data_IF_730978048863
#
_entry.id   IF_730978048863
#
_cell.length_a   1.000
_cell.length_b   1.000
_cell.length_c   1.000
_cell.angle_alpha   90.00
_cell.angle_beta   90.00
_cell.angle_gamma   90.00
#
_symmetry.space_group_name_H-M   'P 1'
#
loop_
_entity.id
_entity.type
_entity.pdbx_description
1 polymer ?
#
# COMPACT_ATOMS: atom_id res chain seq x y z
N UNK A 1 28.64 24.00 -16.14
CA UNK A 1 27.08 23.87 -16.27
C UNK A 1 26.68 22.57 -15.31
N UNK A 2 25.40 22.91 -14.51
CA UNK A 2 25.46 21.50 -13.34
C UNK A 2 24.08 20.70 -13.80
N UNK A 3 24.39 19.73 -13.61
CA UNK A 3 23.92 17.89 -14.07
C UNK A 3 22.40 18.07 -12.81
N UNK A 4 22.20 19.49 -13.06
CA UNK A 4 20.23 19.87 -12.28
C UNK A 4 19.84 20.41 -13.08
N UNK A 5 20.09 21.02 -14.20
CA UNK A 5 19.02 21.79 -14.78
C UNK A 5 18.14 20.95 -16.03
N UNK A 6 18.28 19.47 -16.02
CA UNK A 6 16.87 18.52 -16.91
C UNK A 6 16.07 18.91 -16.19
N UNK A 7 15.01 19.34 -16.63
CA UNK A 7 13.52 19.70 -16.42
C UNK A 7 12.72 18.26 -16.28
N UNK A 8 12.17 18.28 -14.42
CA UNK A 8 11.33 17.52 -14.17
C UNK A 8 10.49 17.08 -14.79
N UNK A 9 10.88 15.83 -15.83
CA UNK A 9 9.50 14.69 -16.47
C UNK A 9 8.16 14.70 -15.68
N UNK A 10 7.24 16.25 -16.07
CA UNK A 10 6.01 16.19 -15.86
C UNK A 10 5.49 15.96 -17.00
N UNK A 11 4.63 14.62 -17.39
CA UNK A 11 3.89 13.84 -18.04
C UNK A 11 4.42 13.59 -19.69
N UNK A 12 4.87 11.94 -19.22
CA UNK A 12 4.77 10.95 -20.50
C UNK A 12 3.67 10.98 -21.66
N UNK A 13 2.76 11.23 -20.85
CA UNK A 13 1.33 11.38 -22.03
C UNK A 13 0.72 12.68 -22.14
N UNK A 14 0.49 13.10 -23.35
CA UNK A 14 -0.76 13.66 -22.98
C UNK A 14 -2.00 13.30 -24.47
N UNK A 15 -2.74 13.99 -24.48
CA UNK A 15 -3.89 13.77 -25.89
C UNK A 15 -3.74 13.20 -27.09
N UNK A 16 -2.97 13.69 -27.45
CA UNK A 16 -2.43 13.30 -29.01
C UNK A 16 -1.09 12.15 -28.98
N UNK A 17 -0.51 12.23 -28.27
CA UNK A 17 0.16 10.84 -27.87
C UNK A 17 -0.81 9.80 -27.46
N UNK A 18 -1.87 10.15 -26.48
CA UNK A 18 -2.64 8.72 -26.93
C UNK A 18 -3.63 8.26 -27.77
N UNK A 19 -3.78 9.39 -28.86
CA UNK A 19 -4.10 8.81 -29.88
C UNK A 19 -3.62 8.23 -31.20
N UNK A 20 -2.52 8.58 -30.68
CA UNK A 20 -1.10 8.06 -31.99
C UNK A 20 -1.20 6.65 -31.30
N UNK A 21 -0.98 6.42 -30.01
CA UNK A 21 -0.89 4.94 -29.32
C UNK A 21 -2.09 3.79 -29.38
N UNK A 22 -3.63 5.02 -29.57
CA UNK A 22 -4.80 4.11 -29.78
C UNK A 22 -4.83 3.60 -31.48
N UNK A 23 -4.43 4.39 -31.92
CA UNK A 23 -4.55 4.48 -33.54
C UNK A 23 -3.92 3.02 -34.51
N UNK A 24 -3.16 2.63 -33.42
CA UNK A 24 -2.40 1.05 -33.52
C UNK A 24 -3.18 -0.06 -33.48
N UNK A 25 -4.22 -0.19 -32.58
CA UNK A 25 -5.03 -1.03 -32.29
C UNK A 25 -6.24 -0.64 -32.39
N UNK A 26 -7.27 -1.77 -33.14
CA UNK A 26 -8.67 -2.02 -33.42
C UNK A 26 -9.71 -1.98 -32.45
N UNK A 27 -8.92 -2.64 -31.13
CA UNK A 27 -10.06 -2.75 -30.11
C UNK A 27 -9.75 -1.74 -28.81
N UNK A 28 -10.14 -1.45 -27.95
CA UNK A 28 -10.25 -0.87 -26.36
C UNK A 28 -9.63 -1.74 -25.81
N UNK A 29 -10.15 -3.10 -25.78
CA UNK A 29 -9.05 -4.29 -25.03
C UNK A 29 -7.63 -4.48 -25.70
N UNK A 30 -8.05 -4.66 -26.54
CA UNK A 30 -6.36 -4.64 -27.77
C UNK A 30 -5.63 -2.97 -27.44
N UNK A 31 -6.20 -1.80 -27.12
CA UNK A 31 -5.24 -1.20 -26.81
C UNK A 31 -4.75 -0.77 -25.34
N UNK A 32 -5.66 -1.23 -24.18
CA UNK A 32 -5.75 -1.62 -22.94
C UNK A 32 -4.13 -2.51 -22.60
N UNK A 33 -4.66 -3.45 -23.34
CA UNK A 33 -3.37 -4.75 -23.16
C UNK A 33 -1.77 -4.31 -23.82
N UNK A 34 -1.92 -3.87 -25.04
CA UNK A 34 -0.68 -3.43 -25.78
C UNK A 34 -0.46 -2.16 -25.20
N UNK A 35 -1.07 -1.43 -25.00
CA UNK A 35 -0.06 0.01 -24.74
C UNK A 35 -0.79 0.33 -23.02
N UNK A 36 -0.90 -0.39 -22.16
CA UNK A 36 -1.26 -0.05 -20.35
C UNK A 36 -1.18 1.54 -20.14
N UNK A 37 0.03 1.97 -20.49
CA UNK A 37 0.76 2.99 -19.66
C UNK A 37 -0.24 4.61 -20.57
N UNK A 38 -0.49 4.54 -21.95
CA UNK A 38 -1.29 5.17 -22.75
C UNK A 38 -3.08 5.27 -22.60
N UNK A 39 -2.92 4.09 -22.11
CA UNK A 39 -4.94 3.77 -21.91
C UNK A 39 -4.73 4.73 -20.46
N UNK A 40 -4.39 4.02 -19.46
CA UNK A 40 -4.36 4.53 -18.31
C UNK A 40 -4.53 6.15 -18.07
N UNK A 41 -3.67 6.63 -18.85
CA UNK A 41 -2.98 7.85 -18.99
C UNK A 41 -4.48 8.73 -19.17
N UNK A 42 -5.01 7.97 -20.84
CA UNK A 42 -6.33 8.37 -21.28
C UNK A 42 -7.51 8.80 -20.73
N UNK A 43 -7.63 7.33 -19.66
CA UNK A 43 -8.54 6.96 -18.48
C UNK A 43 -8.71 8.02 -17.58
N UNK A 44 -7.67 8.05 -16.78
CA UNK A 44 -7.70 9.13 -15.80
C UNK A 44 -7.67 10.47 -16.03
N UNK A 45 -7.58 10.52 -17.43
CA UNK A 45 -7.37 12.23 -18.12
C UNK A 45 -9.00 12.44 -18.60
N UNK A 46 -9.42 11.16 -19.03
CA UNK A 46 -10.85 10.96 -19.95
C UNK A 46 -11.43 11.31 -20.90
N UNK A 47 -9.88 11.46 -21.87
CA UNK A 47 -9.99 10.91 -23.14
C UNK A 47 -9.64 10.03 -23.98
N UNK A 48 -10.75 8.68 -22.85
CA UNK A 48 -10.77 7.32 -24.04
C UNK A 48 -11.97 7.61 -25.05
N UNK A 49 -12.58 8.25 -24.78
CA UNK A 49 -13.74 8.65 -26.45
C UNK A 49 -12.77 9.31 -27.26
N UNK A 50 -12.00 10.08 -27.18
CA UNK A 50 -11.40 10.85 -28.23
C UNK A 50 -10.12 10.25 -28.87
N UNK A 51 -9.41 8.99 -28.03
CA UNK A 51 -9.01 8.40 -28.22
C UNK A 51 -9.55 6.96 -29.02
N UNK A 52 -10.30 6.82 -28.57
CA UNK A 52 -11.27 5.13 -29.19
C UNK A 52 -12.00 5.74 -30.32
N UNK A 53 -12.44 7.07 -30.77
CA UNK A 53 -13.08 7.43 -31.90
C UNK A 53 -13.19 6.42 -32.99
N UNK A 54 -11.74 6.10 -33.76
CA UNK A 54 -12.09 4.93 -34.57
C UNK A 54 -12.15 3.80 -34.28
N UNK A 55 -12.42 3.17 -32.60
CA UNK A 55 -13.03 1.60 -32.62
C UNK A 55 -13.93 1.53 -32.49
N UNK A 56 -14.45 0.47 -33.50
CA UNK A 56 -15.64 -0.13 -33.10
C UNK A 56 -16.05 -0.67 -31.26
N UNK A 57 -17.21 -0.05 -31.12
CA UNK A 57 -17.63 -0.51 -30.02
C UNK A 57 -18.07 -1.93 -29.92
N UNK A 58 -17.46 -2.70 -30.41
CA UNK A 58 -17.86 -4.51 -30.09
C UNK A 58 -18.71 -4.91 -28.64
N UNK A 59 -19.51 -4.28 -28.52
CA UNK A 59 -20.84 -4.32 -27.14
C UNK A 59 -21.64 -5.31 -28.10
N UNK A 60 -22.27 -6.33 -27.51
CA UNK A 60 -23.33 -7.17 -27.94
C UNK A 60 -24.83 -6.37 -27.29
N UNK A 61 -24.98 -5.67 -28.19
CA UNK A 61 -26.41 -5.00 -27.34
C UNK A 61 -27.33 -5.98 -27.46
N UNK A 62 -28.19 -6.21 -26.25
CA UNK A 62 -28.76 -7.30 -25.48
C UNK A 62 -29.99 -7.13 -26.15
N UNK A 63 -30.88 -7.49 -27.17
CA UNK A 63 -32.05 -7.31 -27.14
C UNK A 63 -33.02 -8.23 -26.81
N UNK A 64 -34.58 -8.29 -25.86
CA UNK A 64 -35.37 -9.46 -25.06
C UNK A 64 -34.90 -10.95 -25.91
N UNK A 65 -34.83 -10.68 -27.03
CA UNK A 65 -34.58 -12.51 -27.60
C UNK A 65 -33.69 -13.11 -27.65
N UNK A 66 -32.16 -12.07 -27.74
CA UNK A 66 -31.19 -12.48 -27.82
C UNK A 66 -30.95 -13.37 -26.53
N UNK A 67 -31.28 -12.37 -25.18
CA UNK A 67 -31.46 -12.50 -23.68
C UNK A 67 -31.95 -14.17 -23.29
N UNK A 68 -33.51 -13.99 -24.43
CA UNK A 68 -33.91 -15.71 -24.01
C UNK A 68 -33.27 -16.48 -24.82
N UNK A 69 -32.74 -15.99 -26.18
CA UNK A 69 -31.98 -17.78 -26.68
C UNK A 69 -30.75 -17.99 -25.87
N UNK A 70 -30.00 -16.90 -25.51
CA UNK A 70 -28.91 -16.88 -24.56
C UNK A 70 -29.62 -17.91 -23.11
N UNK A 71 -30.96 -17.86 -22.45
CA UNK A 71 -31.41 -18.30 -21.27
C UNK A 71 -31.65 -19.74 -21.51
N UNK A 72 -32.19 -19.86 -22.92
CA UNK A 72 -32.34 -21.23 -23.23
C UNK A 72 -31.11 -22.37 -23.20
N UNK A 73 -30.33 -22.17 -23.53
CA UNK A 73 -28.85 -23.06 -22.81
C UNK A 73 -28.48 -23.76 -21.83
N UNK A 74 -29.13 -22.79 -20.66
CA UNK A 74 -28.88 -23.09 -19.40
C UNK A 74 -30.21 -23.99 -19.03
N UNK A 75 -29.63 -24.62 -17.77
CA UNK A 75 -31.26 -25.26 -16.63
C UNK A 75 -31.05 -24.64 -15.76
N UNK A 76 -30.41 -23.71 -15.46
CA UNK A 76 -30.94 -22.83 -13.73
C UNK A 76 -30.08 -21.39 -14.28
N UNK A 77 -30.89 -20.60 -13.23
CA UNK A 77 -30.85 -18.86 -13.13
C UNK A 77 -29.28 -18.48 -12.92
N UNK A 78 -28.52 -19.78 -11.93
CA UNK A 78 -27.22 -19.20 -11.92
C UNK A 78 -25.82 -19.91 -12.39
N UNK A 79 -26.15 -21.25 -13.44
CA UNK A 79 -25.67 -21.11 -14.33
C UNK A 79 -25.95 -20.33 -15.55
N UNK A 80 -26.89 -19.85 -16.00
CA UNK A 80 -26.97 -18.88 -16.61
C UNK A 80 -26.18 -17.34 -16.50
N UNK A 81 -26.15 -17.32 -15.67
CA UNK A 81 -25.56 -15.82 -14.97
C UNK A 81 -24.04 -16.12 -14.83
N UNK A 82 -23.35 -17.53 -14.46
CA UNK A 82 -22.22 -17.40 -14.32
C UNK A 82 -21.67 -17.47 -15.94
N UNK A 83 -22.19 -18.44 -16.67
CA UNK A 83 -21.78 -18.76 -18.44
C UNK A 83 -22.00 -16.98 -19.16
N UNK A 84 -22.97 -16.26 -19.08
CA UNK A 84 -23.28 -15.60 -19.60
C UNK A 84 -24.09 -14.05 -18.67
N UNK A 85 -23.14 -13.51 -17.97
CA UNK A 85 -23.38 -12.50 -17.04
C UNK A 85 -23.61 -11.29 -17.66
N UNK A 86 -23.21 -10.59 -19.16
CA UNK A 86 -23.53 -10.11 -19.94
C UNK A 86 -25.21 -9.89 -20.28
N UNK A 87 -25.57 -11.07 -20.87
CA UNK A 87 -27.06 -11.56 -21.01
C UNK A 87 -27.79 -11.49 -20.05
N UNK A 88 -27.53 -12.08 -18.72
CA UNK A 88 -28.48 -12.30 -17.39
C UNK A 88 -28.48 -10.81 -16.64
N UNK A 89 -27.20 -9.75 -16.66
CA UNK A 89 -28.02 -8.19 -16.21
C UNK A 89 -28.38 -7.33 -17.05
N UNK A 90 -28.11 -7.96 -18.78
CA UNK A 90 -29.28 -7.46 -19.62
C UNK A 90 -30.52 -7.46 -19.20
N UNK A 91 -30.83 -8.52 -19.06
CA UNK A 91 -32.31 -9.55 -18.78
C UNK A 91 -32.50 -9.00 -17.45
N UNK A 92 -31.66 -8.63 -16.26
CA UNK A 92 -32.03 -7.72 -15.23
C UNK A 92 -32.52 -6.28 -14.84
N UNK A 93 -31.22 -6.17 -15.71
CA UNK A 93 -31.85 -4.59 -15.89
C UNK A 93 -33.53 -3.97 -16.41
N UNK A 94 -33.54 -5.03 -17.45
CA UNK A 94 -34.95 -4.52 -17.88
C UNK A 94 -36.02 -5.15 -17.61
N UNK A 95 -36.06 -6.55 -16.73
CA UNK A 95 -37.52 -6.79 -15.99
C UNK A 95 -37.55 -8.19 -16.90
N UNK A 96 -36.58 -8.71 -18.19
CA UNK A 96 -36.59 -9.88 -18.36
C UNK A 96 -36.09 -11.23 -17.82
N UNK A 97 -35.93 -11.34 -16.76
CA UNK A 97 -35.17 -12.46 -16.16
C UNK A 97 -36.55 -13.82 -16.20
N UNK A 98 -37.84 -13.02 -15.45
CA UNK A 98 -38.78 -14.30 -15.63
C UNK A 98 -39.10 -14.74 -16.82
N UNK A 99 -39.10 -13.84 -17.88
CA UNK A 99 -39.39 -14.84 -19.56
C UNK A 99 -38.62 -15.60 -19.76
N UNK A 100 -37.15 -14.89 -19.83
CA UNK A 100 -36.18 -15.92 -20.29
C UNK A 100 -35.52 -16.95 -19.32
N UNK A 101 -36.00 -16.96 -18.12
CA UNK A 101 -36.18 -18.15 -16.95
C UNK A 101 -36.94 -18.89 -17.05
N UNK A 102 -38.01 -18.83 -17.82
CA UNK A 102 -39.37 -19.35 -17.49
C UNK A 102 -39.51 -21.29 -17.61
N UNK A 103 -38.40 -21.86 -18.59
CA UNK A 103 -38.01 -22.63 -18.55
C UNK A 103 -37.00 -23.49 -17.46
N UNK A 104 -36.46 -22.78 -16.94
CA UNK A 104 -35.44 -22.99 -15.74
C UNK A 104 -36.29 -23.34 -14.41
N UNK A 105 -35.39 -24.22 -14.03
CA UNK A 105 -36.07 -25.22 -12.64
C UNK A 105 -36.05 -23.64 -11.81
N UNK A 106 -36.85 -23.72 -10.88
CA UNK A 106 -36.50 -22.72 -9.13
C UNK A 106 -35.56 -23.25 -8.97
N UNK A 107 -34.33 -22.42 -8.65
CA UNK A 107 -33.67 -22.56 -7.20
C UNK A 107 -33.86 -23.60 -6.35
N UNK A 108 -33.00 -24.55 -6.37
CA UNK A 108 -33.45 -25.73 -5.05
C UNK A 108 -33.27 -25.70 -3.80
N UNK A 109 -33.59 -24.60 -3.39
CA UNK A 109 -34.26 -23.87 -2.43
C UNK A 109 -35.28 -23.37 -2.32
N UNK A 110 -35.83 -22.70 -2.98
CA UNK A 110 -37.17 -22.71 -3.50
C UNK A 110 -38.34 -21.66 -2.16
N UNK A 111 -37.39 -21.43 -1.49
CA UNK A 111 -37.67 -20.98 -0.03
C UNK A 111 -37.86 -19.54 0.00
N UNK A 112 -39.06 -18.81 -0.99
CA UNK A 112 -39.53 -17.81 -0.11
C UNK A 112 -39.76 -17.77 1.20
N UNK A 113 -38.79 -16.74 1.96
CA UNK A 113 -39.01 -16.29 3.18
C UNK A 113 -40.16 -15.36 3.08
N UNK A 114 -41.31 -16.07 3.88
CA UNK A 114 -41.87 -15.09 4.38
C UNK A 114 -42.00 -14.70 5.42
N UNK A 115 -43.50 -13.62 6.23
CA UNK A 115 -42.88 -13.21 7.27
C UNK A 115 -43.42 -14.32 8.55
N UNK A 116 -43.74 -15.21 8.67
CA UNK A 116 -43.96 -16.34 9.29
C UNK A 116 -42.68 -17.10 9.48
N UNK A 117 -42.27 -17.58 8.15
CA UNK A 117 -41.07 -18.55 8.38
C UNK A 117 -39.84 -17.40 8.96
N UNK A 118 -39.97 -16.24 8.55
CA UNK A 118 -38.65 -15.50 9.31
C UNK A 118 -39.25 -15.23 10.95
N UNK A 119 -40.20 -15.11 10.96
CA UNK A 119 -40.08 -15.67 12.88
C UNK A 119 -40.53 -16.51 13.16
N UNK A 120 -40.25 -17.64 13.24
CA UNK A 120 -40.53 -18.85 13.13
C UNK A 120 -38.90 -19.50 13.45
N UNK A 121 -38.25 -18.87 12.61
CA UNK A 121 -36.81 -19.01 12.31
C UNK A 121 -36.14 -18.06 13.77
N UNK A 122 -36.07 -16.99 13.79
CA UNK A 122 -36.15 -15.84 14.35
C UNK A 122 -36.18 -16.74 15.80
N UNK A 123 -36.98 -17.23 16.56
CA UNK A 123 -37.49 -17.89 17.86
C UNK A 123 -36.32 -19.12 18.08
N UNK A 124 -35.49 -19.77 17.33
CA UNK A 124 -34.35 -20.51 17.66
C UNK A 124 -32.74 -19.34 18.20
N UNK A 125 -33.30 -18.14 18.06
CA UNK A 125 -32.22 -17.64 18.40
C UNK A 125 -32.35 -16.63 19.78
N UNK A 126 -31.33 -16.09 20.37
CA UNK A 126 -31.79 -15.43 21.48
C UNK A 126 -31.38 -13.82 21.37
N UNK A 127 -30.34 -13.68 20.58
CA UNK A 127 -30.20 -12.51 20.13
C UNK A 127 -30.21 -12.16 18.39
N UNK A 128 -30.06 -11.02 18.12
CA UNK A 128 -30.20 -10.30 16.38
C UNK A 128 -28.92 -10.97 15.57
N UNK A 129 -27.53 -10.85 16.58
CA UNK A 129 -26.22 -11.34 16.43
C UNK A 129 -26.26 -13.02 16.07
N UNK A 130 -26.75 -13.65 16.45
CA UNK A 130 -27.05 -15.28 16.54
C UNK A 130 -27.61 -15.61 15.51
N UNK A 131 -28.80 -14.82 15.42
CA UNK A 131 -29.91 -14.94 14.33
C UNK A 131 -29.15 -15.02 12.54
N UNK A 132 -28.05 -13.73 12.91
CA UNK A 132 -27.68 -13.48 11.58
C UNK A 132 -26.55 -14.74 10.91
N UNK A 133 -25.99 -14.98 11.94
CA UNK A 133 -24.87 -15.77 11.85
C UNK A 133 -25.06 -17.33 11.65
N UNK A 134 -26.56 -17.38 12.70
CA UNK A 134 -27.03 -18.98 12.65
C UNK A 134 -27.76 -19.11 10.85
N UNK A 135 -28.38 -17.65 10.62
CA UNK A 135 -29.38 -17.77 9.46
C UNK A 135 -29.38 -16.76 8.68
N UNK A 136 -28.38 -16.71 7.92
CA UNK A 136 -28.29 -15.04 7.41
C UNK A 136 -29.60 -15.06 6.23
N UNK A 137 -29.81 -15.90 5.51
CA UNK A 137 -30.84 -16.09 4.78
C UNK A 137 -32.29 -15.35 5.14
N UNK A 138 -32.75 -15.91 6.39
CA UNK A 138 -33.77 -15.31 6.87
C UNK A 138 -33.41 -14.16 7.38
N UNK A 139 -32.52 -14.14 8.30
CA UNK A 139 -32.27 -12.35 8.75
C UNK A 139 -32.38 -11.37 7.30
N UNK A 140 -31.22 -11.88 6.40
CA UNK A 140 -31.32 -10.68 5.43
C UNK A 140 -32.69 -10.43 4.69
N UNK A 141 -33.59 -11.10 4.73
CA UNK A 141 -34.96 -11.34 4.37
C UNK A 141 -35.88 -10.67 5.35
N UNK A 142 -35.71 -10.84 6.52
CA UNK A 142 -36.54 -9.90 7.73
C UNK A 142 -36.28 -8.70 7.32
N UNK A 143 -34.54 -8.54 7.87
CA UNK A 143 -34.06 -7.12 6.91
C UNK A 143 -34.63 -6.28 5.67
N UNK A 144 -34.76 -6.93 4.66
CA UNK A 144 -34.68 -6.41 2.96
C UNK A 144 -36.31 -5.71 3.39
N UNK A 145 -37.40 -6.49 4.10
CA UNK A 145 -38.81 -6.50 3.97
C UNK A 145 -39.34 -5.55 5.29
N UNK A 146 -38.34 -5.28 6.11
CA UNK A 146 -39.01 -4.18 7.53
C UNK A 146 -39.47 -5.66 8.46
N UNK A 147 -39.41 -6.25 8.39
CA UNK A 147 -40.05 -7.80 9.41
C UNK A 147 -38.87 -7.69 10.51
N UNK A 148 -37.58 -7.02 10.91
CA UNK A 148 -36.80 -7.65 11.65
C UNK A 148 -36.92 -7.11 13.04
N UNK A 149 -37.72 -6.02 13.68
CA UNK A 149 -38.06 -5.89 14.56
C UNK A 149 -39.21 -6.74 15.02
N UNK A 150 -40.49 -7.05 14.51
CA UNK A 150 -41.42 -7.71 14.91
C UNK A 150 -40.58 -9.14 15.28
N UNK A 151 -39.91 -9.69 13.91
CA UNK A 151 -39.03 -11.36 14.19
C UNK A 151 -38.35 -11.29 15.46
N UNK A 152 -38.01 -10.13 16.16
CA UNK A 152 -36.92 -10.18 17.02
C UNK A 152 -37.82 -9.64 18.54
N UNK A 153 -38.69 -9.59 18.27
CA UNK A 153 -39.65 -9.12 20.34
C UNK A 153 -38.96 -10.21 21.18
N UNK A 154 -38.75 -11.40 20.93
CA UNK A 154 -38.26 -11.74 22.24
C UNK A 154 -36.84 -11.82 22.56
N UNK A 155 -35.99 -11.38 21.57
CA UNK A 155 -34.52 -11.33 21.74
C UNK A 155 -33.88 -10.08 22.76
N UNK A 156 -33.70 -10.10 23.75
CA UNK A 156 -33.12 -9.15 24.24
C UNK A 156 -32.14 -7.99 23.70
N UNK A 157 -32.24 -6.97 24.30
CA UNK A 157 -31.08 -5.88 23.66
C UNK A 157 -29.68 -6.58 23.61
N UNK A 158 -29.16 -6.49 23.64
CA UNK A 158 -27.42 -6.64 24.36
C UNK A 158 -27.24 -5.67 25.33
N UNK A 159 -27.31 -5.75 26.54
CA UNK A 159 -26.66 -5.21 27.46
C UNK A 159 -24.87 -4.57 26.86
N UNK A 160 -24.96 -3.31 26.28
CA UNK A 160 -23.52 -2.93 26.50
C UNK A 160 -22.71 -2.79 27.50
N UNK A 161 -21.65 -3.56 27.69
CA UNK A 161 -20.49 -3.93 28.96
C UNK A 161 -20.17 -2.23 29.53
N UNK A 162 -20.19 -1.44 28.07
CA UNK A 162 -19.36 -0.01 27.97
C UNK A 162 -20.73 1.06 27.58
N UNK A 163 -21.45 1.15 28.73
CA UNK A 163 -22.28 2.55 28.94
C UNK A 163 -21.56 4.01 29.27
N UNK A 164 -22.35 5.23 28.93
CA UNK A 164 -21.52 6.20 29.31
C UNK A 164 -21.02 6.39 31.05
N UNK A 165 -21.66 5.78 31.99
CA UNK A 165 -21.64 5.61 33.16
C UNK A 165 -20.42 4.62 33.51
N UNK A 166 -20.10 3.45 32.87
CA UNK A 166 -19.32 2.97 32.58
C UNK A 166 -17.70 3.31 32.04
N UNK A 167 -18.11 3.79 31.31
CA UNK A 167 -16.92 4.44 30.72
C UNK A 167 -16.01 5.64 31.00
N UNK A 168 -17.44 6.28 31.78
CA UNK A 168 -16.77 7.76 32.92
C UNK A 168 -15.80 7.28 34.17
N UNK A 169 -16.44 6.40 34.91
CA UNK A 169 -16.06 5.43 36.02
C UNK A 169 -14.49 4.86 35.79
N UNK A 170 -14.48 4.02 34.52
CA UNK A 170 -13.28 3.66 34.29
C UNK A 170 -12.35 4.67 33.63
N UNK A 171 -12.83 5.77 33.01
CA UNK A 171 -12.01 6.98 33.16
C UNK A 171 -11.19 7.32 33.82
N UNK A 172 -12.15 7.62 34.77
CA UNK A 172 -11.58 8.43 35.97
C UNK A 172 -10.37 7.98 36.66
N UNK A 173 -10.26 6.72 36.75
CA UNK A 173 -8.73 6.00 37.39
C UNK A 173 -7.47 5.96 36.89
N UNK A 174 -7.96 6.78 35.95
CA UNK A 174 -6.35 7.29 34.74
C UNK A 174 -6.02 8.85 35.11
N UNK A 175 -4.85 9.41 34.80
CA UNK A 175 -4.61 10.71 35.19
C UNK A 175 -4.54 11.46 33.63
N UNK A 176 -4.07 10.30 32.26
CA UNK A 176 -3.80 10.51 31.24
C UNK A 176 -4.34 9.54 30.01
N UNK A 177 -4.80 10.24 28.79
CA UNK A 177 -5.94 9.03 28.00
C UNK A 177 -4.86 7.85 27.56
N UNK A 178 -3.80 8.42 27.29
CA UNK A 178 -2.28 7.21 27.14
C UNK A 178 -2.70 6.25 28.21
N UNK A 179 -2.44 6.05 29.74
CA UNK A 179 -2.54 5.42 30.49
C UNK A 179 -4.08 4.66 30.64
N UNK A 180 -5.04 5.14 30.27
CA UNK A 180 -6.48 5.11 30.16
C UNK A 180 -6.65 4.12 29.08
N UNK A 181 -6.05 4.68 27.90
CA UNK A 181 -6.06 3.39 26.41
C UNK A 181 -5.14 2.14 26.81
N UNK A 182 -4.19 2.31 27.84
CA UNK A 182 -3.04 0.86 27.39
C UNK A 182 -3.94 0.16 28.80
N UNK A 183 -4.31 0.28 29.75
CA UNK A 183 -5.16 -0.17 30.48
C UNK A 183 -6.36 -0.96 30.59
N UNK A 184 -7.25 0.03 29.85
CA UNK A 184 -8.83 -0.31 29.61
C UNK A 184 -8.90 0.04 28.39
N UNK A 185 -8.40 -0.71 27.23
CA UNK A 185 -8.11 -0.45 25.59
C UNK A 185 -10.09 -0.14 25.58
N UNK A 186 -11.06 -1.78 25.98
CA UNK A 186 -12.13 -2.05 25.73
C UNK A 186 -13.40 -0.65 25.78
N UNK A 187 -12.70 0.21 27.03
CA UNK A 187 -14.07 1.46 27.45
C UNK A 187 -13.53 2.41 26.80
N UNK A 188 -11.97 2.83 27.15
CA UNK A 188 -11.60 3.96 26.09
C UNK A 188 -12.08 3.76 24.19
N UNK A 189 -12.23 2.73 24.25
CA UNK A 189 -12.74 2.33 22.07
C UNK A 189 -14.25 2.41 22.09
N UNK A 190 -14.63 2.23 23.12
CA UNK A 190 -16.01 2.43 23.36
C UNK A 190 -16.24 3.72 23.11
N UNK A 191 -16.05 4.92 24.33
CA UNK A 191 -16.43 6.09 24.31
C UNK A 191 -15.50 6.81 23.34
N UNK A 192 -14.60 6.60 22.81
CA UNK A 192 -14.49 7.31 21.31
C UNK A 192 -15.12 6.57 20.24
N UNK A 193 -15.36 5.80 19.71
CA UNK A 193 -16.61 5.12 18.86
C UNK A 193 -17.95 5.55 19.21
N UNK A 194 -18.47 6.21 20.14
CA UNK A 194 -19.78 6.78 20.53
C UNK A 194 -19.49 8.40 20.84
N UNK A 195 -18.20 8.78 20.46
CA UNK A 195 -18.01 10.57 20.90
C UNK A 195 -18.12 10.70 22.69
N UNK A 196 -17.87 10.11 23.39
CA UNK A 196 -18.13 10.56 24.58
C UNK A 196 -16.67 10.56 24.76
N UNK A 197 -15.14 10.38 24.85
CA UNK A 197 -14.22 10.31 24.68
C UNK A 197 -13.80 11.64 25.59
N UNK A 198 -14.28 12.55 24.78
CA UNK A 198 -13.79 14.33 25.24
C UNK A 198 -14.60 14.57 27.11
N UNK A 199 -15.80 13.72 27.14
CA UNK A 199 -16.45 13.83 28.35
C UNK A 199 -15.54 12.97 29.71
N UNK A 200 -14.95 11.80 29.04
CA UNK A 200 -14.72 10.82 30.02
C UNK A 200 -13.17 11.24 30.12
N UNK A 201 -12.73 12.19 29.53
CA UNK A 201 -11.06 12.63 29.45
C UNK A 201 -11.42 14.09 30.08
N UNK A 202 -12.31 14.52 30.38
CA UNK A 202 -12.05 16.04 30.98
C UNK A 202 -11.49 16.47 32.06
N UNK A 203 -11.07 15.42 32.89
CA UNK A 203 -10.16 15.96 33.81
C UNK A 203 -8.73 15.50 33.67
N UNK A 204 -8.45 14.72 32.40
CA UNK A 204 -7.36 14.17 31.93
C UNK A 204 -6.85 15.33 30.94
N UNK A 205 -5.86 16.36 31.34
CA UNK A 205 -5.17 17.62 30.68
C UNK A 205 -4.98 17.16 29.24
N UNK A 206 -4.45 18.43 28.53
CA UNK A 206 -4.44 18.44 27.27
C UNK A 206 -3.82 17.51 26.41
N UNK A 207 -4.00 17.00 25.55
CA UNK A 207 -3.40 15.94 24.98
C UNK A 207 -1.99 16.35 24.82
N UNK A 208 -0.68 15.33 24.90
CA UNK A 208 0.62 16.21 24.91
C UNK A 208 0.58 16.18 23.40
N UNK A 209 0.57 17.45 22.84
CA UNK A 209 1.20 17.86 21.44
C UNK A 209 2.54 17.56 20.82
N UNK A 210 2.85 16.41 20.22
CA UNK A 210 4.14 15.89 19.81
C UNK A 210 4.47 17.01 19.10
N UNK A 211 6.20 17.53 19.59
CA UNK A 211 6.94 18.37 19.39
C UNK A 211 6.62 18.29 17.73
N UNK A 212 6.73 19.37 17.07
CA UNK A 212 6.69 19.54 15.65
C UNK A 212 7.72 19.59 15.39
N UNK A 213 8.86 19.19 14.91
CA UNK A 213 10.31 19.54 14.24
C UNK A 213 10.13 20.34 12.90
N UNK A 214 10.38 21.44 12.89
CA UNK A 214 10.65 22.60 12.00
C UNK A 214 11.94 22.31 11.00
N UNK A 215 11.92 22.56 10.03
CA UNK A 215 13.67 22.53 9.71
C UNK A 215 14.78 23.44 10.16
N UNK A 216 14.23 24.57 10.31
CA UNK A 216 14.81 25.53 11.21
C UNK A 216 15.47 24.89 12.71
N UNK A 217 14.37 24.69 13.66
CA UNK A 217 14.96 23.65 14.66
C UNK A 217 15.77 22.43 14.51
N UNK A 218 15.14 21.46 13.42
CA UNK A 218 16.60 20.72 12.80
C UNK A 218 17.85 20.83 12.83
N UNK A 219 17.90 22.11 12.05
CA UNK A 219 19.36 23.20 12.13
C UNK A 219 19.88 23.63 12.75
N UNK A 220 19.30 24.26 13.62
CA UNK A 220 19.55 24.94 15.14
C UNK A 220 19.86 23.68 15.93
N UNK A 221 19.56 22.61 16.36
CA UNK A 221 19.80 21.14 17.14
C UNK A 221 21.29 21.11 16.69
N UNK A 222 21.33 20.82 15.30
CA UNK A 222 22.37 20.06 14.21
C UNK A 222 23.84 20.93 14.73
N UNK A 223 23.29 22.06 14.65
CA UNK A 223 24.74 23.09 14.87
C UNK A 223 25.31 22.73 16.19
N UNK A 224 24.50 22.57 17.38
CA UNK A 224 25.51 22.28 18.56
C UNK A 224 26.26 21.25 18.50
N UNK A 225 26.22 20.06 17.76
CA UNK A 225 27.13 19.09 17.51
C UNK A 225 28.17 19.15 16.25
N UNK A 226 29.22 18.66 16.16
CA UNK A 226 30.40 18.72 15.42
C UNK A 226 30.56 17.82 14.23
N UNK A 227 29.74 15.73 14.59
CA UNK A 227 29.54 14.93 13.67
C UNK A 227 28.15 14.56 13.86
N UNK A 228 27.71 13.79 13.03
CA UNK A 228 26.10 13.17 13.00
C UNK A 228 26.02 12.50 13.94
N UNK A 229 26.79 11.73 14.41
CA UNK A 229 26.58 10.61 15.67
C UNK A 229 26.67 11.18 16.68
N UNK A 230 27.36 12.68 17.02
CA UNK A 230 26.88 13.08 18.41
C UNK A 230 25.67 13.69 18.44
N UNK A 231 25.14 14.27 17.37
CA UNK A 231 23.75 14.87 17.01
C UNK A 231 22.96 14.04 17.17
N UNK A 232 22.93 12.43 16.53
CA UNK A 232 21.99 11.44 16.88
C UNK A 232 21.91 11.09 18.62
N UNK A 233 23.22 10.98 18.96
CA UNK A 233 22.69 10.49 20.56
C UNK A 233 22.69 11.83 21.59
N UNK A 234 23.11 13.11 20.72
CA UNK A 234 22.66 14.16 21.79
C UNK A 234 21.26 14.92 21.48
N UNK A 235 20.51 14.71 20.55
CA UNK A 235 19.22 14.42 19.88
C UNK A 235 18.91 14.23 18.96
N UNK A 236 18.61 12.90 19.51
CA UNK A 236 17.96 11.78 18.90
C UNK A 236 16.06 12.16 17.52
N UNK A 237 15.67 13.08 18.74
CA UNK A 237 13.98 13.82 17.97
C UNK A 237 14.56 14.56 16.92
N UNK A 238 15.70 15.47 16.83
CA UNK A 238 15.47 16.21 15.41
C UNK A 238 16.74 15.89 14.62
N UNK A 239 17.15 14.64 15.01
CA UNK A 239 17.95 14.11 14.08
C UNK A 239 17.26 12.98 13.05
N UNK A 240 16.39 12.70 13.59
CA UNK A 240 15.52 11.72 13.17
C UNK A 240 14.12 12.53 12.51
N UNK A 241 13.89 13.72 12.71
CA UNK A 241 12.77 14.40 11.97
C UNK A 241 13.69 15.01 10.61
N UNK A 242 14.65 15.11 10.67
CA UNK A 242 15.65 15.71 9.84
C UNK A 242 15.79 14.25 8.87
N UNK A 243 16.20 13.48 8.89
CA UNK A 243 16.46 12.18 8.24
C UNK A 243 15.11 11.61 7.36
N UNK A 244 13.93 11.51 8.19
CA UNK A 244 12.67 11.23 7.80
C UNK A 244 11.96 12.47 6.89
N UNK A 245 12.49 13.76 7.29
CA UNK A 245 11.79 14.71 5.94
C UNK A 245 12.65 15.03 5.03
N UNK A 246 13.94 14.61 4.85
CA UNK A 246 15.06 14.65 3.90
C UNK A 246 15.93 15.69 4.45
N UNK A 247 15.57 16.50 5.14
CA UNK A 247 16.92 17.65 5.80
C UNK A 247 18.24 17.70 6.22
N UNK A 248 18.77 16.14 5.74
CA UNK A 248 19.84 15.87 6.66
C UNK A 248 21.09 16.38 5.65
N UNK A 249 20.83 16.76 4.42
CA UNK A 249 21.91 17.67 4.13
C UNK A 249 21.47 19.30 4.49
N UNK A 250 20.73 19.56 4.68
CA UNK A 250 20.89 20.94 5.31
C UNK A 250 21.59 21.13 6.85
N UNK A 251 21.48 20.07 7.28
CA UNK A 251 21.12 19.93 9.22
C UNK A 251 22.83 19.78 9.25
N UNK A 252 23.78 19.04 8.15
CA UNK A 252 24.67 18.64 8.27
C UNK A 252 25.60 18.99 7.42
N UNK A 253 25.08 20.36 7.01
CA UNK A 253 26.18 20.94 6.13
C UNK A 253 27.97 21.56 6.42
N UNK A 254 27.24 21.62 8.09
CA UNK A 254 28.78 22.06 8.81
C UNK A 254 29.21 20.92 9.16
N UNK A 255 28.85 19.77 9.69
CA UNK A 255 29.51 18.74 9.95
C UNK A 255 30.33 17.50 9.49
N UNK A 256 31.70 17.57 10.03
CA UNK A 256 32.67 16.69 8.96
C UNK A 256 32.38 15.06 8.98
N UNK A 257 32.54 14.74 7.88
CA UNK A 257 32.63 13.15 8.22
C UNK A 257 33.17 12.53 8.26
N UNK A 258 32.89 11.40 9.49
CA UNK A 258 33.98 10.84 10.34
C UNK A 258 34.77 9.83 9.15
N UNK A 259 34.50 9.23 7.80
CA UNK A 259 35.16 8.88 7.59
C UNK A 259 36.72 9.72 6.74
N UNK A 260 37.48 9.20 7.16
CA UNK A 260 39.25 9.90 7.10
C UNK A 260 38.86 9.44 5.28
N UNK A 261 39.22 10.45 4.72
CA UNK A 261 39.13 10.58 3.05
C UNK A 261 40.69 9.96 3.06
N UNK A 262 40.61 9.07 2.51
CA UNK A 262 41.72 8.51 2.35
C UNK A 262 43.33 9.35 1.46
N UNK A 263 44.03 9.43 1.99
CA UNK A 263 44.92 10.70 0.79
C UNK A 263 45.86 9.91 0.10
N UNK A 264 46.76 10.65 -1.01
CA UNK A 264 47.91 9.93 -1.73
C UNK A 264 49.10 9.76 -0.08
N UNK A 265 49.47 10.60 0.76
CA UNK A 265 50.12 10.21 1.91
C UNK A 265 50.05 9.39 2.71
N UNK A 266 48.66 9.10 3.21
CA UNK A 266 47.85 7.70 4.27
C UNK A 266 48.41 6.60 3.50
N UNK A 267 47.51 6.50 2.04
CA UNK A 267 48.35 5.10 1.31
C UNK A 267 49.67 4.90 1.01
N UNK A 268 50.40 5.94 0.91
CA UNK A 268 52.03 5.58 0.57
C UNK A 268 52.44 5.20 2.00
N UNK A 269 52.19 6.01 3.32
CA UNK A 269 52.09 5.18 4.35
C UNK A 269 51.99 3.95 4.80
N UNK A 270 50.60 3.63 4.41
CA UNK A 270 50.21 2.34 4.69
C UNK A 270 51.16 1.39 3.58
N UNK A 271 51.32 1.83 2.56
CA UNK A 271 51.85 0.80 1.47
C UNK A 271 53.13 0.66 1.78
N UNK A 272 54.56 1.38 2.75
CA UNK A 272 55.44 1.62 2.79
C UNK A 272 55.49 -0.19 3.82
N UNK A 273 55.02 -0.73 4.47
CA UNK A 273 54.88 -1.67 5.59
C UNK A 273 54.97 -2.93 5.02
N UNK A 274 54.87 -3.16 3.85
CA UNK A 274 54.75 -3.59 2.82
C UNK A 274 55.62 -4.28 1.55
N UNK A 275 56.28 -5.26 1.47
CA UNK A 275 57.47 -5.39 0.48
C UNK A 275 56.37 -5.81 -1.11
N UNK A 276 55.41 -6.08 -1.06
CA UNK A 276 54.32 -6.74 -1.92
C UNK A 276 52.95 -6.49 -2.35
N UNK A 277 52.25 -5.84 -3.43
CA UNK A 277 51.07 -5.52 -3.52
C UNK A 277 50.00 -6.20 -3.05
N UNK A 278 50.22 -7.30 -3.34
CA UNK A 278 49.26 -9.16 -2.65
C UNK A 278 49.46 -8.60 -1.29
N UNK A 279 50.24 -8.74 -0.45
CA UNK A 279 50.49 -8.75 0.79
C UNK A 279 49.42 -7.13 1.66
N UNK A 280 49.94 -6.36 1.09
CA UNK A 280 48.97 -4.97 0.99
C UNK A 280 47.50 -5.07 1.05
N UNK A 281 47.35 -5.43 -0.27
CA UNK A 281 45.99 -5.83 -0.12
C UNK A 281 45.17 -7.06 0.52
N UNK A 282 46.00 -7.51 1.42
CA UNK A 282 45.16 -8.60 2.28
C UNK A 282 45.39 -7.91 3.08
N UNK A 283 46.39 -6.90 3.86
CA UNK A 283 46.47 -6.74 5.03
C UNK A 283 45.98 -5.33 5.44
N UNK A 284 45.81 -4.34 4.45
CA UNK A 284 45.35 -2.64 4.34
C UNK A 284 44.54 -3.11 3.30
N UNK A 285 43.25 -3.54 2.76
CA UNK A 285 42.24 -3.90 1.51
C UNK A 285 41.55 -2.66 1.45
N UNK A 286 41.69 -1.99 2.54
CA UNK A 286 40.62 -0.01 2.50
C UNK A 286 41.89 1.13 1.82
N UNK A 287 43.21 0.98 2.01
CA UNK A 287 43.94 2.01 1.63
C UNK A 287 44.19 1.30 0.20
N UNK A 288 44.79 0.32 0.14
CA UNK A 288 44.79 -0.49 -1.56
C UNK A 288 43.78 -0.24 -2.15
N UNK A 289 42.52 -0.20 -1.98
CA UNK A 289 41.24 0.00 -3.17
C UNK A 289 41.26 1.63 -3.16
N UNK A 290 41.37 2.01 -1.97
CA UNK A 290 41.87 3.64 -2.02
C UNK A 290 42.46 4.13 -3.37
N UNK A 291 44.05 3.62 -3.23
CA UNK A 291 45.02 3.89 -3.99
C UNK A 291 44.77 3.67 -5.46
N UNK A 292 44.07 2.41 -5.64
CA UNK A 292 43.65 1.62 -6.98
C UNK A 292 42.55 2.53 -7.53
N UNK A 293 41.59 2.54 -6.64
CA UNK A 293 40.96 3.87 -7.41
C UNK A 293 40.86 5.23 -7.64
N UNK A 294 41.99 5.62 -7.28
CA UNK A 294 42.23 7.04 -7.15
C UNK A 294 44.14 7.04 -8.21
N UNK A 295 44.34 5.54 -8.71
CA UNK A 295 45.09 5.92 -9.76
C UNK A 295 46.74 6.33 -8.84
N UNK A 296 46.70 5.82 -7.86
CA UNK A 296 48.27 6.30 -6.75
C UNK A 296 49.20 4.70 -6.73
N UNK A 297 48.50 3.36 -7.50
CA UNK A 297 49.17 2.81 -7.03
C UNK A 297 50.55 2.73 -7.50
N UNK A 298 50.82 2.88 -8.56
CA UNK A 298 52.23 3.79 -8.79
C UNK A 298 53.03 4.20 -8.11
N UNK A 299 52.61 5.18 -7.23
CA UNK A 299 53.18 5.75 -6.41
C UNK A 299 53.34 5.16 -5.16
N UNK A 300 52.33 5.00 -4.54
CA UNK A 300 52.15 3.66 -3.39
C UNK A 300 53.07 2.60 -3.40
N UNK A 301 53.56 2.17 -4.48
CA UNK A 301 54.09 0.80 -4.88
C UNK A 301 55.52 0.52 -4.79
N UNK A 302 56.08 1.99 -5.75
CA UNK A 302 57.17 2.24 -6.61
C UNK A 302 58.39 1.96 -5.98
N UNK A 303 58.21 1.41 -4.36
CA UNK A 303 59.44 0.68 -3.57
C UNK A 303 58.73 -1.27 -3.81
N UNK A 304 57.85 -1.66 -4.12
CA UNK A 304 57.57 -2.86 -4.53
C UNK A 304 58.15 -3.69 -5.86
N UNK A 305 59.24 -4.59 -6.02
CA UNK A 305 59.61 -4.77 -7.03
C UNK A 305 58.31 -5.78 -7.79
N UNK A 306 58.52 -5.88 -9.25
CA UNK A 306 57.61 -6.55 -10.71
C UNK A 306 58.24 -8.17 -9.94
N UNK A 307 57.29 -8.85 -9.87
CA UNK A 307 57.57 -10.41 -10.05
C UNK A 307 57.58 -10.73 -11.60
N UNK A 308 58.91 -11.30 -11.99
CA UNK A 308 58.98 -11.92 -13.21
C UNK A 308 58.40 -13.14 -13.78
N UNK A 309 57.81 -13.12 -14.91
CA UNK A 309 56.79 -14.29 -15.01
C UNK A 309 57.89 -15.22 -15.79
N UNK A 310 58.68 -15.95 -15.81
CA UNK A 310 59.23 -17.46 -15.99
C UNK A 310 58.45 -17.82 -16.69
N UNK A 311 58.15 -17.89 -18.42
CA UNK A 311 57.46 -18.70 -19.16
C UNK A 311 58.41 -19.91 -19.83
N UNK A 312 58.59 -21.20 -19.14
CA UNK A 312 58.90 -22.34 -19.54
C UNK A 312 58.53 -22.67 -20.90
N UNK A 313 59.53 -22.73 -22.13
CA UNK A 313 59.81 -22.98 -23.42
C UNK A 313 59.31 -24.65 -23.32
N UNK A 314 58.25 -25.56 -24.30
CA UNK A 314 58.47 -26.59 -24.26
C UNK A 314 58.86 -26.55 -26.03
N UNK A 315 60.32 -27.23 -26.41
CA UNK A 315 60.57 -27.37 -27.70
C UNK A 315 59.77 -28.24 -28.37
N UNK A 316 59.92 -28.25 -29.95
CA UNK A 316 59.63 -29.79 -30.92
C UNK A 316 60.55 -30.05 -31.64
N UNK A 317 61.38 -31.55 -31.51
CA UNK A 317 62.36 -32.28 -32.28
C UNK A 317 63.00 -31.80 -33.33
N UNK A 318 63.96 -32.67 -33.61
CA UNK A 318 64.61 -33.41 -34.52
C UNK A 318 64.25 -34.67 -33.74
#
# INVERSE_FOLDING_TARGET
MNLMDLPKKRGKWNLELCKRSAAQYKTRTAWSEGSKAAYSAAYRNGWLDQCCAHMQRVGVKWTYEKCVRSAARYKTRSEWNQACKSAYHAARKNGWVEDCCAHMLPSRTGKKWTFENCAKNAKKYNTRSDWQRGCSGAYNAANRNGWLDECCTHMKPIELKWDFAACLKSARAFRTRTEWISACKSAYQAARNRGWLEHCCAHMGAPRTQKKWTLDACIKSASEFKTRTAWQEGCSGAYFAAHRNGWMKKCCQHMRSARAKWTLKICKGSASYFSTKKDWLRCCRGAYNAAHRNGWLVECCSHMKRATSSRLSLNPTV
#
